data_IF_940976808703
#
_entry.id   IF_940976808703
#
_cell.length_a   1.000
_cell.length_b   1.000
_cell.length_c   1.000
_cell.angle_alpha   90.00
_cell.angle_beta   90.00
_cell.angle_gamma   90.00
#
_symmetry.space_group_name_H-M   'P 1'
#
loop_
_entity.id
_entity.type
_entity.pdbx_description
1 polymer ?
#
# COMPACT_ATOMS: atom_id res chain seq x y z
N UNK A 1 26.96 -24.46 9.92
CA UNK A 1 26.12 -23.88 10.40
C UNK A 1 26.51 -22.09 9.89
N UNK A 2 27.85 -21.55 10.06
CA UNK A 2 28.67 -20.30 9.82
C UNK A 2 28.61 -20.24 8.49
N UNK A 3 28.84 -20.96 7.52
CA UNK A 3 28.58 -20.67 5.93
C UNK A 3 27.62 -20.07 5.57
N UNK A 4 25.75 -20.58 5.88
CA UNK A 4 24.46 -20.25 5.80
C UNK A 4 24.31 -18.72 6.74
N UNK A 5 25.33 -18.80 7.74
CA UNK A 5 24.65 -17.32 8.89
C UNK A 5 25.03 -16.29 7.59
N UNK A 6 26.62 -16.65 7.51
CA UNK A 6 27.73 -15.66 6.45
C UNK A 6 26.65 -15.37 5.41
N UNK A 7 26.41 -16.70 4.63
CA UNK A 7 25.71 -16.08 3.12
C UNK A 7 24.41 -14.98 3.37
N UNK A 8 23.52 -15.25 4.37
CA UNK A 8 22.56 -14.49 4.54
C UNK A 8 22.93 -13.37 4.99
N UNK A 9 23.90 -12.80 5.97
CA UNK A 9 24.35 -11.49 6.09
C UNK A 9 25.29 -10.70 5.67
N UNK A 10 25.77 -12.00 4.46
CA UNK A 10 26.62 -10.94 3.22
C UNK A 10 25.75 -11.70 1.68
N UNK A 11 24.22 -11.59 1.76
CA UNK A 11 23.05 -11.53 0.81
C UNK A 11 23.33 -12.07 -0.28
N UNK A 12 24.68 -13.07 -0.10
CA UNK A 12 25.15 -14.02 -1.25
C UNK A 12 24.25 -15.16 -1.70
N UNK A 13 22.93 -15.11 -0.96
CA UNK A 13 22.36 -16.74 -1.37
C UNK A 13 20.52 -15.77 -0.45
N UNK A 14 19.27 -15.97 -1.13
CA UNK A 14 18.49 -15.74 -0.49
C UNK A 14 17.53 -16.95 0.56
N UNK A 15 18.00 -16.27 1.69
CA UNK A 15 16.89 -17.13 2.58
C UNK A 15 16.16 -18.24 2.11
N UNK A 16 15.04 -17.63 1.55
CA UNK A 16 14.34 -18.97 0.63
C UNK A 16 14.94 -20.10 -0.01
N UNK A 17 16.37 -19.84 -0.26
CA UNK A 17 16.81 -21.00 -1.30
C UNK A 17 17.67 -21.67 -0.35
N UNK A 18 18.11 -20.94 0.85
CA UNK A 18 18.74 -21.65 1.82
C UNK A 18 17.64 -22.58 2.45
N UNK A 19 16.78 -22.44 3.17
CA UNK A 19 15.35 -23.08 3.71
C UNK A 19 15.03 -24.08 2.89
N UNK A 20 14.94 -23.60 1.65
CA UNK A 20 14.76 -24.53 0.59
C UNK A 20 15.24 -25.79 0.17
N UNK A 21 16.35 -26.00 0.73
CA UNK A 21 17.92 -26.92 0.94
C UNK A 21 17.15 -28.08 2.00
N UNK A 22 16.60 -27.48 2.89
CA UNK A 22 16.67 -27.92 3.97
C UNK A 22 15.58 -28.82 4.22
N UNK A 23 14.91 -28.27 3.58
CA UNK A 23 13.15 -28.60 3.94
C UNK A 23 13.02 -30.03 3.24
N UNK A 24 14.07 -30.31 2.52
CA UNK A 24 14.15 -31.71 1.64
C UNK A 24 14.33 -32.79 3.27
N UNK A 25 15.47 -32.51 3.49
CA UNK A 25 15.67 -33.04 4.94
C UNK A 25 15.56 -32.58 6.63
N UNK A 26 13.99 -32.71 6.79
CA UNK A 26 13.26 -31.55 7.85
C UNK A 26 14.25 -31.66 9.00
N UNK A 27 15.03 -33.12 9.30
CA UNK A 27 15.54 -33.54 10.78
C UNK A 27 16.83 -32.60 10.74
N UNK A 28 17.60 -31.88 9.76
CA UNK A 28 19.08 -30.75 10.14
C UNK A 28 18.62 -29.88 11.09
N UNK A 29 20.17 -30.28 12.15
CA UNK A 29 19.99 -29.62 13.07
C UNK A 29 19.95 -27.95 13.04
N UNK A 30 20.62 -27.50 11.88
CA UNK A 30 20.34 -25.72 11.49
C UNK A 30 19.40 -25.60 11.24
N UNK A 31 18.14 -26.35 10.45
CA UNK A 31 16.67 -25.96 9.74
C UNK A 31 16.29 -25.94 11.58
N UNK A 32 16.45 -26.22 12.11
CA UNK A 32 15.58 -26.53 13.75
C UNK A 32 15.96 -25.33 14.37
N UNK A 33 17.26 -24.49 14.07
CA UNK A 33 17.88 -23.43 14.52
C UNK A 33 17.31 -22.43 13.94
N UNK A 34 17.15 -22.72 12.81
CA UNK A 34 16.67 -21.02 12.06
C UNK A 34 15.03 -21.20 12.56
N UNK A 35 14.15 -22.29 12.51
CA UNK A 35 13.14 -22.20 12.86
C UNK A 35 12.75 -21.49 14.27
N UNK A 36 13.67 -22.11 15.31
CA UNK A 36 13.00 -21.21 16.57
C UNK A 36 14.01 -20.11 16.85
N UNK A 37 15.04 -19.68 15.93
CA UNK A 37 15.22 -17.71 15.87
C UNK A 37 13.94 -17.35 14.97
N UNK A 38 13.20 -17.82 14.20
CA UNK A 38 12.10 -17.56 13.72
C UNK A 38 10.79 -17.16 14.55
N UNK A 39 11.24 -18.38 15.58
CA UNK A 39 9.72 -18.34 16.49
C UNK A 39 10.33 -16.79 17.89
N UNK A 40 11.55 -17.25 17.72
CA UNK A 40 12.26 -15.95 19.13
C UNK A 40 11.33 -14.68 18.38
N UNK A 41 12.12 -14.59 16.93
CA UNK A 41 11.62 -13.16 16.51
C UNK A 41 9.82 -12.79 16.30
N UNK A 42 9.30 -13.67 16.09
CA UNK A 42 7.68 -13.62 16.44
C UNK A 42 7.48 -13.30 17.69
N UNK A 43 8.26 -14.15 18.85
CA UNK A 43 7.66 -13.78 20.16
C UNK A 43 8.09 -12.43 20.92
N UNK A 44 9.16 -11.92 20.11
CA UNK A 44 9.73 -10.46 20.57
C UNK A 44 9.04 -9.49 19.91
N UNK A 45 8.40 -9.80 18.80
CA UNK A 45 7.38 -9.02 17.80
C UNK A 45 6.20 -8.79 18.65
N UNK A 46 5.33 -10.17 19.08
CA UNK A 46 4.01 -9.96 19.52
C UNK A 46 4.11 -9.39 20.88
N UNK A 47 5.34 -9.75 22.09
CA UNK A 47 5.67 -8.58 23.22
C UNK A 47 5.42 -7.32 22.75
N UNK A 48 6.42 -6.41 21.99
CA UNK A 48 6.77 -5.32 21.17
C UNK A 48 5.13 -4.90 20.98
N UNK A 49 4.74 -5.58 20.39
CA UNK A 49 2.72 -4.98 19.05
C UNK A 49 1.96 -5.05 20.76
N UNK A 50 2.08 -6.07 21.75
CA UNK A 50 1.25 -6.20 23.10
C UNK A 50 2.15 -4.42 23.94
N UNK A 51 2.87 -4.45 24.18
CA UNK A 51 3.13 -3.28 24.65
C UNK A 51 3.54 -1.81 24.04
N UNK A 52 3.38 -1.69 22.99
CA UNK A 52 4.05 -0.02 22.35
C UNK A 52 2.41 -0.15 21.77
N UNK A 53 1.37 1.18 22.19
CA UNK A 53 0.47 1.20 21.68
C UNK A 53 0.26 1.78 20.01
N UNK A 54 1.60 2.74 19.77
CA UNK A 54 2.07 3.94 18.90
C UNK A 54 2.58 2.57 17.74
N UNK A 55 3.01 1.54 18.13
CA UNK A 55 3.24 0.22 16.83
C UNK A 55 2.45 -0.32 16.38
N UNK A 56 0.88 -0.50 17.51
CA UNK A 56 -0.48 -1.25 17.16
C UNK A 56 -0.78 -0.58 16.20
N UNK A 57 -0.99 0.87 16.30
CA UNK A 57 -1.84 1.99 15.71
C UNK A 57 -0.52 2.20 14.02
N UNK A 58 0.49 2.14 13.88
CA UNK A 58 0.94 2.22 12.86
C UNK A 58 0.83 0.85 12.02
N UNK A 59 0.69 -0.10 12.49
CA UNK A 59 0.65 -1.53 11.97
C UNK A 59 -1.25 -1.49 11.52
N UNK A 60 -2.05 -0.62 12.37
CA UNK A 60 -3.38 -0.82 12.24
C UNK A 60 -3.88 0.22 10.95
N UNK A 61 -3.54 1.36 10.66
CA UNK A 61 -3.29 2.49 9.79
C UNK A 61 -2.78 1.64 8.55
N UNK A 62 -1.58 0.98 8.57
CA UNK A 62 -1.55 0.07 7.27
C UNK A 62 -2.26 -0.87 6.73
N UNK A 63 -2.83 -1.84 7.68
CA UNK A 63 -3.62 -2.55 7.35
C UNK A 63 -5.18 -2.48 6.71
N UNK A 64 -5.23 -1.15 7.50
CA UNK A 64 -6.60 -0.16 6.82
C UNK A 64 -6.52 0.17 5.53
N UNK A 65 -5.32 0.52 5.43
CA UNK A 65 -4.93 0.85 3.72
C UNK A 65 -5.30 0.19 2.58
N UNK A 66 -4.44 -0.99 2.78
CA UNK A 66 -4.13 -2.36 2.27
C UNK A 66 -6.01 -3.00 2.30
N UNK A 67 -6.75 -3.11 3.31
CA UNK A 67 -7.83 -3.71 3.20
C UNK A 67 -8.70 -3.26 2.77
N UNK A 68 -8.79 -1.51 2.12
CA UNK A 68 -9.50 -0.35 2.07
C UNK A 68 -8.88 -0.72 0.07
N UNK A 69 -7.86 -0.73 0.04
CA UNK A 69 -7.17 -0.85 -1.30
C UNK A 69 -7.85 -2.35 -1.75
N UNK A 70 -7.70 -3.68 -1.07
CA UNK A 70 -8.27 -4.75 -1.57
C UNK A 70 -9.61 -4.52 -1.92
N UNK A 71 -10.17 -4.62 -0.67
CA UNK A 71 -12.41 -3.87 -0.88
C UNK A 71 -12.25 -3.42 -2.02
N UNK A 72 -11.75 -2.20 -2.57
CA UNK A 72 -11.63 -1.48 -4.04
C UNK A 72 -11.55 -2.50 -4.95
N UNK A 73 -9.98 -3.24 -4.76
CA UNK A 73 -9.78 -4.36 -5.93
C UNK A 73 -10.94 -5.09 -6.32
N UNK A 74 -11.62 -5.40 -5.59
CA UNK A 74 -12.69 -6.90 -5.35
C UNK A 74 -13.60 -6.26 -6.06
N UNK A 75 -14.62 -4.89 -5.70
CA UNK A 75 -15.59 -3.98 -6.63
C UNK A 75 -14.90 -4.29 -8.31
N UNK A 76 -13.61 -3.20 -8.22
CA UNK A 76 -13.04 -3.68 -9.67
C UNK A 76 -13.47 -4.83 -10.32
N UNK A 77 -12.73 -5.74 -9.60
CA UNK A 77 -12.26 -7.15 -10.01
C UNK A 77 -14.30 -7.70 -10.66
N UNK A 78 -15.33 -7.23 -10.20
CA UNK A 78 -16.46 -7.75 -10.14
C UNK A 78 -16.77 -8.87 -11.17
N UNK A 79 -16.47 -8.84 -12.41
CA UNK A 79 -16.27 -9.91 -13.13
C UNK A 79 -16.13 -11.41 -12.53
N UNK A 80 -16.88 -12.55 -12.48
CA UNK A 80 -16.78 -13.77 -11.86
C UNK A 80 -16.48 -13.81 -10.41
N UNK A 81 -16.83 -12.93 -9.80
CA UNK A 81 -17.17 -12.55 -8.11
C UNK A 81 -15.41 -12.01 -7.57
N UNK A 82 -14.32 -11.56 -8.61
CA UNK A 82 -13.47 -11.36 -8.25
C UNK A 82 -12.24 -12.21 -7.89
N UNK A 83 -12.48 -13.56 -8.28
CA UNK A 83 -12.22 -14.56 -8.85
C UNK A 83 -11.04 -14.69 -10.06
N UNK A 84 -9.34 -15.13 -10.03
CA UNK A 84 -9.03 -14.84 -11.15
C UNK A 84 -9.69 -16.47 -11.79
N UNK A 85 -9.90 -16.56 -12.66
CA UNK A 85 -10.30 -17.32 -13.50
C UNK A 85 -9.55 -18.73 -13.99
N UNK A 86 -8.28 -18.09 -14.00
CA UNK A 86 -7.19 -19.05 -14.99
C UNK A 86 -6.30 -19.31 -13.60
N UNK A 87 -6.05 -20.79 -14.35
CA UNK A 87 -5.01 -21.53 -13.42
C UNK A 87 -3.77 -21.77 -14.38
N UNK A 88 -3.69 -20.49 -15.19
CA UNK A 88 -2.37 -20.41 -16.40
C UNK A 88 -1.25 -19.00 -15.19
N UNK A 89 -0.26 -19.11 -14.68
CA UNK A 89 0.27 -18.13 -14.12
C UNK A 89 0.84 -16.50 -14.88
N UNK A 90 0.96 -16.71 -16.10
CA UNK A 90 1.19 -15.69 -17.10
C UNK A 90 -0.12 -14.45 -16.74
N UNK A 91 -1.78 -15.21 -17.16
CA UNK A 91 -2.57 -14.73 -17.22
C UNK A 91 -2.99 -14.47 -16.20
N UNK A 92 -2.69 -14.85 -15.00
CA UNK A 92 -3.01 -14.21 -13.45
C UNK A 92 -2.40 -12.78 -13.09
N UNK A 93 -1.00 -12.69 -13.20
CA UNK A 93 0.21 -11.61 -13.45
C UNK A 93 -0.16 -10.99 -14.57
N UNK A 94 -1.25 -11.35 -15.32
CA UNK A 94 -1.23 -9.80 -16.63
C UNK A 94 -2.94 -9.55 -16.02
N UNK A 95 -3.98 -10.31 -15.47
CA UNK A 95 -4.80 -9.82 -15.02
C UNK A 95 -5.02 -8.49 -13.15
N UNK A 96 -3.95 -9.13 -12.54
CA UNK A 96 -3.24 -8.10 -11.69
C UNK A 96 -2.50 -7.23 -11.84
N UNK A 97 -1.65 -7.22 -12.72
CA UNK A 97 -1.25 -5.81 -13.43
C UNK A 97 -2.06 -4.92 -14.23
N UNK A 98 -3.24 -5.41 -14.52
CA UNK A 98 -4.53 -4.83 -15.82
C UNK A 98 -5.36 -4.11 -14.57
N UNK A 99 -5.78 -4.91 -13.72
CA UNK A 99 -6.41 -4.24 -12.51
C UNK A 99 -5.53 -3.30 -11.71
N UNK A 100 -4.54 -2.66 -11.66
CA UNK A 100 -3.40 -1.74 -11.20
C UNK A 100 -4.55 -0.44 -11.44
N UNK A 101 -4.48 -0.67 -12.89
CA UNK A 101 -4.97 0.66 -13.93
C UNK A 101 -6.26 1.30 -13.34
N UNK A 102 -7.17 0.56 -13.53
CA UNK A 102 -8.65 1.01 -13.00
C UNK A 102 -8.06 1.44 -11.28
N UNK A 103 -7.64 1.10 -10.71
CA UNK A 103 -7.56 1.37 -9.33
C UNK A 103 -7.05 2.35 -9.14
N UNK A 104 -6.12 2.92 -10.02
CA UNK A 104 -5.34 3.96 -9.79
C UNK A 104 -6.18 5.33 -10.18
N UNK A 105 -7.04 4.85 -11.50
CA UNK A 105 -7.97 6.01 -11.93
C UNK A 105 -9.23 5.90 -10.76
N UNK A 106 -9.36 5.17 -10.38
CA UNK A 106 -10.55 5.21 -9.46
C UNK A 106 -10.27 6.12 -8.20
N UNK A 107 -8.76 6.12 -7.68
CA UNK A 107 -7.85 6.59 -6.47
C UNK A 107 -7.70 8.25 -7.15
N UNK A 108 -7.43 8.00 -8.16
CA UNK A 108 -7.17 9.62 -8.78
C UNK A 108 -8.35 10.16 -8.86
N UNK A 109 -9.52 10.31 -9.15
CA UNK A 109 -11.06 10.92 -9.32
C UNK A 109 -11.20 10.58 -8.31
N UNK A 110 -11.18 10.09 -6.65
CA UNK A 110 -11.29 9.66 -5.51
C UNK A 110 -10.70 11.42 -4.89
N UNK A 111 -9.33 11.12 -5.53
CA UNK A 111 -8.84 12.48 -4.28
C UNK A 111 -8.55 13.79 -5.37
N UNK A 112 -9.42 14.16 -6.72
CA UNK A 112 -10.06 15.38 -7.31
C UNK A 112 -11.61 15.76 -6.46
N UNK A 113 -11.58 14.50 -5.99
CA UNK A 113 -13.27 15.05 -5.38
C UNK A 113 -13.51 15.46 -3.95
N UNK A 114 -12.42 14.62 -3.42
CA UNK A 114 -11.83 15.48 -2.01
C UNK A 114 -11.38 16.39 -2.37
N UNK A 115 -10.21 16.86 -3.05
CA UNK A 115 -9.91 18.39 -3.08
C UNK A 115 -10.66 19.26 -3.46
N UNK A 116 -12.01 18.81 -4.44
CA UNK A 116 -12.65 20.18 -4.94
C UNK A 116 -13.63 20.48 -3.25
N UNK A 117 -14.16 19.34 -2.73
CA UNK A 117 -15.14 19.71 -1.79
C UNK A 117 -13.86 20.41 -0.21
N UNK A 118 -12.61 19.91 -0.03
CA UNK A 118 -11.89 20.69 0.84
C UNK A 118 -11.52 21.62 0.67
N UNK A 119 -11.96 22.12 -0.86
CA UNK A 119 -11.75 23.40 -1.43
C UNK A 119 -12.90 24.41 -0.76
N UNK A 120 -14.06 23.91 -0.56
CA UNK A 120 -15.51 25.01 -0.05
C UNK A 120 -15.15 25.15 1.37
N UNK A 121 -15.66 26.88 1.48
CA UNK A 121 -14.94 27.22 2.95
C UNK A 121 -15.64 26.51 3.93
N UNK A 122 -16.76 26.11 3.60
CA UNK A 122 -17.27 25.03 4.94
C UNK A 122 -16.81 24.27 5.80
N UNK A 123 -15.89 23.24 4.89
CA UNK A 123 -14.93 22.14 5.81
C UNK A 123 -13.76 23.05 6.18
N UNK A 124 -12.94 24.14 5.82
CA UNK A 124 -11.81 24.74 6.06
C UNK A 124 -12.02 25.27 7.79
N UNK A 125 -13.22 25.59 8.40
CA UNK A 125 -13.00 25.40 9.61
C UNK A 125 -13.73 24.45 10.22
N UNK A 126 -14.44 23.66 9.65
CA UNK A 126 -14.61 22.31 10.53
C UNK A 126 -13.95 20.90 10.87
N UNK A 127 -12.71 21.04 10.17
CA UNK A 127 -11.93 20.19 9.83
C UNK A 127 -10.53 19.81 10.79
N UNK A 128 -10.36 19.17 11.65
CA UNK A 128 -9.47 18.84 13.07
C UNK A 128 -8.18 18.94 12.22
N UNK A 129 -7.13 19.15 12.13
CA UNK A 129 -5.30 18.23 12.18
C UNK A 129 -5.54 16.54 11.85
N UNK A 130 -6.65 15.97 13.18
CA UNK A 130 -7.00 14.67 13.08
C UNK A 130 -7.92 14.37 12.32
N UNK A 131 -8.62 14.98 12.03
CA UNK A 131 -9.57 14.88 10.47
C UNK A 131 -9.16 14.39 9.36
N UNK A 132 -8.19 15.46 8.98
CA UNK A 132 -7.25 15.61 8.15
C UNK A 132 -6.22 14.39 7.88
N UNK A 133 -6.04 13.96 9.34
CA UNK A 133 -4.65 12.75 8.80
C UNK A 133 -5.70 11.51 8.61
N UNK A 134 -7.28 11.56 8.80
CA UNK A 134 -8.04 10.10 8.60
C UNK A 134 -8.86 10.20 6.63
N UNK A 135 -8.23 11.67 6.29
CA UNK A 135 -8.71 11.14 4.79
C UNK A 135 -8.05 10.60 4.31
N UNK A 136 -8.74 9.38 3.30
CA UNK A 136 -7.81 8.47 2.47
C UNK A 136 -8.93 8.60 1.05
N UNK A 137 -8.54 8.55 -0.02
CA UNK A 137 -8.59 8.88 -1.54
C UNK A 137 -9.28 7.28 -1.41
N UNK A 138 -9.11 5.71 -0.78
CA UNK A 138 -9.67 4.68 -1.26
C UNK A 138 -10.68 3.96 -1.13
N UNK A 139 -11.79 5.26 -0.59
CA UNK A 139 -13.00 4.87 -0.46
C UNK A 139 -14.02 4.13 -1.89
N UNK A 140 -14.83 2.96 -2.31
CA UNK A 140 -15.36 2.61 -3.47
C UNK A 140 -17.19 3.10 -3.26
N UNK A 141 -17.88 3.23 -2.15
CA UNK A 141 -18.87 2.69 -1.70
C UNK A 141 -20.15 3.24 -2.79
N UNK A 142 -19.20 4.81 -3.73
CA UNK A 142 -20.06 5.43 -4.25
C UNK A 142 -19.76 4.72 -5.89
N UNK A 143 -19.25 3.86 -5.67
CA UNK A 143 -19.08 2.92 -7.66
C UNK A 143 -19.81 2.13 -7.31
N UNK A 144 -20.41 1.86 -8.57
CA UNK A 144 -21.73 1.17 -9.34
C UNK A 144 -21.17 0.11 -9.98
N UNK A 145 -21.11 -0.73 -9.78
CA UNK A 145 -20.46 -1.97 -10.55
C UNK A 145 -21.18 -2.48 -11.67
N UNK A 146 -22.61 -2.39 -11.01
CA UNK A 146 -23.79 -2.72 -11.37
C UNK A 146 -24.49 -1.87 -12.36
N UNK A 147 -25.40 -2.38 -13.30
CA UNK A 147 -26.41 -1.31 -14.16
C UNK A 147 -26.25 -1.04 -15.24
N UNK A 148 -27.04 -0.15 -15.90
CA UNK A 148 -26.54 0.42 -17.33
C UNK A 148 -25.86 1.63 -16.66
N UNK A 149 -25.04 1.87 -17.70
CA UNK A 149 -24.09 3.19 -18.04
C UNK A 149 -23.82 3.75 -19.19
N UNK A 150 -25.04 4.30 -19.17
CA UNK A 150 -24.82 5.90 -20.82
C UNK A 150 -23.51 6.68 -20.38
N UNK A 151 -23.39 6.45 -20.98
CA UNK A 151 -21.84 6.87 -21.35
C UNK A 151 -21.72 8.15 -22.34
N UNK A 152 -22.10 9.38 -21.62
CA UNK A 152 -22.13 10.58 -22.78
C UNK A 152 -20.47 10.89 -22.65
N UNK A 153 -19.73 10.42 -23.86
CA UNK A 153 -18.50 11.12 -24.10
C UNK A 153 -18.31 12.46 -24.25
N UNK A 154 -18.76 13.30 -24.28
CA UNK A 154 -19.15 14.98 -24.78
C UNK A 154 -18.94 15.59 -23.47
N UNK A 155 -19.82 14.70 -22.30
CA UNK A 155 -19.65 15.35 -21.20
C UNK A 155 -18.91 14.93 -20.39
N UNK A 156 -18.11 15.68 -19.03
CA UNK A 156 -16.72 15.81 -18.54
C UNK A 156 -17.56 15.88 -17.00
N UNK A 157 -16.59 15.21 -15.71
CA UNK A 157 -16.97 15.36 -14.68
C UNK A 157 -16.93 17.15 -14.40
N UNK A 158 -17.53 17.79 -14.00
CA UNK A 158 -17.49 19.05 -13.21
C UNK A 158 -16.41 18.71 -11.54
N UNK A 159 -15.38 19.00 -11.87
CA UNK A 159 -14.22 19.24 -11.04
C UNK A 159 -13.37 20.35 -11.10
N UNK A 160 -13.69 21.03 -10.27
CA UNK A 160 -12.59 22.12 -10.29
C UNK A 160 -11.22 21.98 -11.01
N UNK A 161 -10.58 22.40 -12.00
CA UNK A 161 -9.72 22.44 -12.52
C UNK A 161 -8.09 22.02 -12.10
N UNK A 162 -8.02 20.97 -12.05
CA UNK A 162 -6.68 20.25 -11.19
C UNK A 162 -5.43 21.65 -11.55
N UNK A 163 -4.99 22.77 -10.78
CA UNK A 163 -3.62 23.83 -11.00
C UNK A 163 -2.73 22.39 -10.45
N UNK A 164 -2.45 21.50 -11.78
CA UNK A 164 -1.39 20.70 -11.65
C UNK A 164 0.29 21.24 -11.07
N UNK A 165 0.83 21.18 -9.58
CA UNK A 165 1.40 21.75 -9.02
C UNK A 165 3.20 21.93 -10.53
N UNK A 166 3.44 22.41 -10.67
CA UNK A 166 4.14 22.48 -11.86
C UNK A 166 5.56 21.35 -11.14
N UNK A 167 6.28 21.37 -12.23
CA UNK A 167 7.62 19.76 -11.97
C UNK A 167 7.91 20.29 -10.53
N UNK A 168 8.42 19.09 -9.76
CA UNK A 168 8.91 19.15 -8.56
C UNK A 168 10.71 19.34 -8.80
N UNK A 169 10.67 20.91 -8.60
CA UNK A 169 11.98 21.22 -8.68
C UNK A 169 12.90 20.97 -7.60
N UNK A 170 14.06 20.03 -7.26
CA UNK A 170 14.70 19.20 -6.53
C UNK A 170 15.12 20.01 -5.59
N UNK A 171 14.51 19.71 -4.43
CA UNK A 171 15.33 20.56 -3.18
C UNK A 171 16.49 20.48 -2.88
N UNK A 172 17.25 21.49 -3.27
CA UNK A 172 18.41 21.50 -2.85
C UNK A 172 19.61 23.05 -3.83
N UNK A 173 19.32 23.59 -2.82
CA UNK A 173 20.77 24.78 -3.10
C UNK A 173 20.62 25.53 -1.88
N UNK A 174 19.71 26.25 -1.09
CA UNK A 174 19.26 27.55 -0.37
C UNK A 174 19.54 27.46 1.37
N UNK A 175 19.75 26.28 1.60
CA UNK A 175 20.24 25.77 3.10
C UNK A 175 21.73 26.17 3.36
N UNK A 176 22.62 27.20 2.85
CA UNK A 176 23.69 27.54 3.12
C UNK A 176 24.27 28.84 2.86
N UNK A 177 23.11 29.84 2.99
CA UNK A 177 22.87 31.11 3.02
C UNK A 177 22.36 32.06 4.17
N UNK A 178 22.59 31.39 5.21
CA UNK A 178 22.19 32.05 6.57
C UNK A 178 22.74 31.83 7.65
N UNK A 179 24.39 32.26 7.93
CA UNK A 179 25.65 31.92 9.15
C UNK A 179 26.41 33.12 8.65
N UNK A 180 26.28 34.15 8.30
CA UNK A 180 27.07 35.30 8.43
C UNK A 180 25.97 36.32 8.72
N UNK A 181 25.90 36.86 9.06
CA UNK A 181 25.15 38.00 10.33
C UNK A 181 23.96 37.78 11.48
N UNK A 182 24.22 37.34 12.47
CA UNK A 182 24.57 38.36 13.25
C UNK A 182 24.87 37.99 14.76
#
# INVERSE_FOLDING_TARGET
MFKYATAIRTRTASTEAILRRFTRNASHPTYAAMLEVGRAQKTIFVARYLRLRDLQREIEEGLNVMESSNGAGSVIAYGKGGEIASNRRDEQEMFVLCLRIPQSALVFVNTLMLQDILGEPEWADLLTPADLRGLTPLFWSHVRPYGEVNLNMDTRLNLAAVTVPGPRVPADADDQQSAEYV
#
